data_IF_387717254660
#
_entry.id   IF_387717254660
#
_cell.length_a   1.000
_cell.length_b   1.000
_cell.length_c   1.000
_cell.angle_alpha   90.00
_cell.angle_beta   90.00
_cell.angle_gamma   90.00
#
_symmetry.space_group_name_H-M   'P 1'
#
loop_
_entity.id
_entity.type
_entity.pdbx_description
1 polymer ?
#
# COMPACT_ATOMS: atom_id res chain seq x y z
N UNK A 1 -10.14 37.61 -62.96
CA UNK A 1 -9.94 37.91 -61.67
C UNK A 1 -9.40 36.76 -60.77
N UNK A 2 -8.25 37.05 -60.03
CA UNK A 2 -6.85 36.98 -59.14
C UNK A 2 -7.47 36.10 -57.83
N UNK A 3 -6.52 35.05 -57.50
CA UNK A 3 -5.66 35.36 -56.65
C UNK A 3 -4.50 34.09 -56.71
N UNK A 4 -3.13 34.58 -57.08
CA UNK A 4 -2.27 33.80 -56.37
C UNK A 4 -1.40 34.43 -55.52
N UNK A 5 -1.15 33.11 -54.66
CA UNK A 5 -0.09 33.57 -53.67
C UNK A 5 1.38 32.59 -54.47
N UNK A 6 2.18 33.42 -54.22
CA UNK A 6 3.50 32.76 -54.71
C UNK A 6 4.32 32.38 -53.90
N UNK A 7 5.38 31.81 -53.92
CA UNK A 7 6.27 30.98 -53.34
C UNK A 7 7.06 30.66 -53.94
N UNK A 8 8.60 30.72 -54.13
CA UNK A 8 9.52 30.16 -54.59
C UNK A 8 11.04 31.03 -54.11
N UNK A 9 11.82 30.91 -54.02
CA UNK A 9 12.48 29.30 -53.94
C UNK A 9 13.66 29.80 -53.14
N UNK A 10 14.33 28.44 -52.58
CA UNK A 10 15.79 28.06 -52.35
C UNK A 10 16.25 28.29 -50.47
N UNK A 11 16.37 27.61 -49.62
CA UNK A 11 17.97 27.00 -49.56
C UNK A 11 17.91 26.13 -48.75
N UNK A 12 18.91 24.89 -49.62
CA UNK A 12 19.15 23.50 -49.27
C UNK A 12 20.16 23.45 -48.12
N UNK A 13 20.04 23.08 -46.41
CA UNK A 13 21.14 22.98 -45.57
C UNK A 13 21.32 21.76 -45.33
N UNK A 14 22.41 20.84 -45.39
CA UNK A 14 23.04 19.74 -45.03
C UNK A 14 22.61 19.41 -43.76
N UNK A 15 22.52 18.06 -43.54
CA UNK A 15 22.69 17.08 -42.21
C UNK A 15 24.01 17.23 -42.26
N UNK A 16 24.46 17.45 -40.85
CA UNK A 16 25.86 16.77 -40.39
C UNK A 16 25.94 14.96 -40.05
N UNK A 17 26.60 14.88 -40.12
CA UNK A 17 26.94 13.06 -39.88
C UNK A 17 26.99 13.61 -38.12
N UNK A 18 27.28 12.55 -37.26
CA UNK A 18 27.27 11.99 -36.13
C UNK A 18 27.99 12.32 -35.46
N UNK A 19 28.27 13.14 -34.53
CA UNK A 19 29.81 13.18 -33.82
C UNK A 19 29.63 12.95 -32.10
N UNK A 20 29.91 13.24 -31.21
CA UNK A 20 29.87 11.83 -30.17
C UNK A 20 29.38 12.90 -28.97
N UNK A 21 28.38 12.47 -28.08
CA UNK A 21 28.12 12.99 -26.64
C UNK A 21 29.03 13.56 -25.76
N UNK A 22 29.00 14.79 -25.82
CA UNK A 22 29.41 15.44 -24.54
C UNK A 22 28.26 16.37 -23.62
N UNK A 23 27.55 16.15 -22.50
CA UNK A 23 26.82 16.66 -22.03
C UNK A 23 27.17 18.37 -21.01
N UNK A 24 26.75 19.25 -21.87
CA UNK A 24 26.57 20.73 -21.20
C UNK A 24 25.24 20.87 -21.11
N UNK A 25 24.85 21.13 -20.20
CA UNK A 25 23.56 22.15 -19.73
C UNK A 25 23.78 23.60 -19.42
N UNK A 26 22.82 24.14 -20.26
CA UNK A 26 22.61 25.45 -20.14
C UNK A 26 21.31 25.85 -19.81
N UNK A 27 21.13 26.31 -18.76
CA UNK A 27 19.80 26.85 -18.56
C UNK A 27 19.66 28.73 -17.85
N UNK A 28 19.41 29.16 -18.55
CA UNK A 28 19.40 30.39 -18.73
C UNK A 28 18.23 30.76 -17.68
N UNK A 29 18.42 31.70 -16.32
CA UNK A 29 17.12 32.47 -16.01
C UNK A 29 16.84 33.57 -15.79
N UNK A 30 16.13 34.10 -16.47
CA UNK A 30 15.51 35.27 -16.27
C UNK A 30 15.05 35.81 -14.92
N UNK A 31 15.61 37.71 -14.74
CA UNK A 31 15.69 38.21 -13.63
C UNK A 31 14.32 39.09 -13.58
N UNK A 32 13.84 38.55 -12.44
CA UNK A 32 13.24 40.06 -11.79
C UNK A 32 12.47 39.42 -10.50
N UNK A 33 12.87 40.73 -9.30
CA UNK A 33 12.06 41.22 -8.29
C UNK A 33 12.78 40.55 -6.80
N UNK A 34 13.42 41.53 -5.80
CA UNK A 34 13.40 41.90 -4.46
C UNK A 34 13.30 40.53 -3.60
N UNK A 35 14.95 40.40 -2.77
CA UNK A 35 14.74 39.85 -1.26
C UNK A 35 16.56 39.39 -0.83
N UNK A 36 16.98 40.46 0.08
CA UNK A 36 17.90 40.31 0.24
C UNK A 36 18.00 39.04 1.30
N UNK A 37 19.10 37.63 1.29
CA UNK A 37 19.58 37.37 2.51
C UNK A 37 20.87 37.17 2.53
N UNK A 38 22.08 37.50 3.44
CA UNK A 38 23.62 38.12 3.50
C UNK A 38 23.97 37.06 4.22
N UNK A 39 24.51 36.20 2.86
CA UNK A 39 25.33 35.09 2.84
C UNK A 39 26.21 34.89 3.69
N UNK A 40 26.34 34.25 5.04
CA UNK A 40 27.18 34.13 6.10
C UNK A 40 28.73 33.92 5.36
N UNK A 41 29.73 34.54 6.30
CA UNK A 41 31.18 34.45 5.70
C UNK A 41 31.70 32.62 5.82
N UNK A 42 31.50 31.43 6.02
CA UNK A 42 31.22 30.20 6.07
C UNK A 42 30.97 29.59 5.01
N UNK A 43 29.95 30.22 3.82
CA UNK A 43 30.01 29.42 2.57
C UNK A 43 30.91 29.82 1.75
N UNK A 44 31.61 30.84 1.74
CA UNK A 44 32.78 31.07 0.80
C UNK A 44 34.05 29.94 1.06
N UNK A 45 34.33 29.33 2.44
CA UNK A 45 35.20 28.59 2.52
C UNK A 45 35.32 26.96 1.68
N UNK A 46 33.52 26.80 1.17
CA UNK A 46 33.38 25.46 0.66
C UNK A 46 34.14 25.47 -0.92
N UNK A 47 34.33 26.29 -1.55
CA UNK A 47 34.63 26.61 -2.67
C UNK A 47 35.99 26.49 -2.88
N UNK A 48 36.92 27.08 -1.87
CA UNK A 48 38.46 26.95 -2.00
C UNK A 48 38.34 25.37 -1.35
N UNK A 49 38.85 24.27 -1.79
CA UNK A 49 39.79 23.26 -1.53
C UNK A 49 40.93 23.17 0.08
N UNK A 50 40.65 23.63 0.98
CA UNK A 50 41.47 23.96 1.74
C UNK A 50 41.64 22.12 2.62
N UNK A 51 42.56 21.22 3.35
CA UNK A 51 42.48 20.27 3.97
C UNK A 51 41.32 20.48 5.22
N UNK A 52 40.19 19.62 5.68
CA UNK A 52 39.71 19.76 7.29
C UNK A 52 40.72 19.69 8.03
N UNK A 53 40.92 20.58 8.84
CA UNK A 53 41.46 21.12 10.21
C UNK A 53 41.40 19.34 11.21
N UNK A 54 42.35 18.95 11.38
CA UNK A 54 43.12 17.99 12.24
C UNK A 54 41.72 17.65 13.29
N UNK A 55 41.04 16.24 12.92
CA UNK A 55 40.03 15.76 13.87
C UNK A 55 40.36 15.69 15.70
N UNK A 56 40.16 16.96 16.34
CA UNK A 56 39.45 16.41 17.66
C UNK A 56 38.58 15.09 17.55
N UNK A 57 38.92 13.78 18.13
CA UNK A 57 38.63 12.60 18.42
C UNK A 57 36.97 13.08 18.74
N UNK A 58 36.32 12.20 17.93
CA UNK A 58 34.62 11.92 18.65
C UNK A 58 34.36 12.10 20.32
N UNK A 59 33.87 12.72 20.05
CA UNK A 59 32.97 13.07 21.92
C UNK A 59 32.98 11.52 22.30
N UNK A 60 33.41 11.28 23.18
CA UNK A 60 33.25 9.88 24.31
C UNK A 60 31.67 9.38 24.38
N UNK A 61 30.67 9.95 23.88
CA UNK A 61 29.50 10.25 23.93
C UNK A 61 28.58 9.45 22.32
N UNK A 62 29.49 10.30 21.50
CA UNK A 62 29.29 9.81 19.84
C UNK A 62 30.13 8.67 19.64
N UNK A 63 31.19 8.29 20.25
CA UNK A 63 31.97 6.96 20.45
C UNK A 63 30.99 5.83 20.32
N UNK A 64 29.92 5.79 21.99
CA UNK A 64 29.41 5.01 22.84
C UNK A 64 28.21 4.69 21.71
N UNK A 65 27.69 5.66 20.77
CA UNK A 65 26.52 6.02 20.19
C UNK A 65 26.79 4.87 18.59
N UNK A 66 28.10 5.17 18.39
CA UNK A 66 28.38 4.64 17.52
C UNK A 66 28.84 3.27 17.33
N UNK A 67 28.95 2.32 18.37
CA UNK A 67 29.84 1.29 18.88
C UNK A 67 27.86 0.62 19.11
N UNK A 68 27.41 1.19 19.73
CA UNK A 68 26.20 0.74 19.83
C UNK A 68 25.01 0.64 18.95
N UNK A 69 24.58 1.36 17.89
CA UNK A 69 24.48 1.65 16.08
C UNK A 69 25.72 0.17 15.77
N UNK A 70 26.52 0.31 15.92
CA UNK A 70 27.64 -0.76 14.97
C UNK A 70 26.64 -2.36 15.44
N UNK A 71 26.63 -2.39 16.65
CA UNK A 71 26.50 -3.24 17.50
C UNK A 71 25.30 -4.26 16.85
N UNK A 72 23.60 -3.35 17.15
CA UNK A 72 22.60 -3.35 16.70
C UNK A 72 22.96 -3.84 15.29
N UNK A 73 23.69 -2.43 13.83
CA UNK A 73 23.41 -3.44 13.16
C UNK A 73 23.79 -4.70 12.53
N UNK A 74 25.19 -4.96 13.23
CA UNK A 74 25.56 -6.59 12.82
C UNK A 74 24.63 -7.35 13.37
N UNK A 75 23.98 -7.19 14.36
CA UNK A 75 22.89 -8.06 14.82
C UNK A 75 21.63 -8.17 13.90
N UNK A 76 20.92 -7.41 13.09
CA UNK A 76 20.34 -7.32 12.09
C UNK A 76 20.39 -7.96 11.33
N UNK A 77 22.14 -7.39 10.35
CA UNK A 77 22.40 -8.17 9.55
C UNK A 77 22.29 -9.49 9.30
N UNK A 78 22.57 -10.19 10.36
CA UNK A 78 22.83 -11.52 11.17
C UNK A 78 20.95 -11.70 11.02
N UNK A 79 19.79 -10.94 10.99
CA UNK A 79 18.65 -11.30 11.03
C UNK A 79 18.06 -10.96 9.61
N UNK A 80 19.05 -10.50 8.93
CA UNK A 80 18.52 -10.23 7.56
C UNK A 80 17.59 -11.36 6.44
N UNK A 81 16.93 -11.80 6.38
CA UNK A 81 15.83 -12.65 5.37
C UNK A 81 16.09 -12.28 3.92
N UNK A 82 16.94 -13.50 3.53
CA UNK A 82 16.85 -12.71 1.61
C UNK A 82 16.23 -13.64 0.73
N UNK A 83 15.21 -14.25 1.17
CA UNK A 83 13.83 -14.61 0.70
C UNK A 83 12.74 -13.32 0.60
N UNK A 84 12.80 -13.26 -0.53
CA UNK A 84 11.29 -12.19 -0.95
C UNK A 84 10.39 -12.16 -0.77
N UNK A 85 10.05 -13.35 -0.86
CA UNK A 85 8.37 -13.93 -0.76
C UNK A 85 8.04 -13.73 0.91
N UNK A 86 9.39 -14.49 1.93
CA UNK A 86 9.08 -14.45 3.37
C UNK A 86 8.84 -12.79 3.68
N UNK A 87 10.07 -12.00 3.02
CA UNK A 87 9.84 -10.17 3.68
C UNK A 87 8.32 -10.06 3.23
N UNK A 88 7.69 -10.52 2.05
CA UNK A 88 6.74 -9.61 1.76
C UNK A 88 5.21 -10.70 2.64
N UNK A 89 5.30 -11.48 2.76
CA UNK A 89 4.19 -12.37 4.04
C UNK A 89 4.42 -12.14 5.50
N UNK A 90 6.35 -11.24 6.13
CA UNK A 90 6.15 -10.45 7.21
C UNK A 90 5.60 -9.24 7.27
N UNK A 91 5.64 -8.32 5.96
CA UNK A 91 4.69 -7.63 6.24
C UNK A 91 3.48 -7.23 6.02
N UNK A 92 2.83 -7.96 4.94
CA UNK A 92 1.53 -8.36 5.14
C UNK A 92 0.96 -8.74 6.70
N UNK A 93 1.86 -9.48 7.19
CA UNK A 93 1.37 -10.12 8.32
C UNK A 93 1.09 -8.57 9.48
N UNK A 94 2.52 -8.36 9.32
CA UNK A 94 2.45 -7.01 10.47
C UNK A 94 1.14 -5.87 9.71
N UNK A 95 1.15 -5.57 8.95
CA UNK A 95 0.62 -4.92 8.23
C UNK A 95 -1.00 -5.03 8.62
N UNK A 96 -1.91 -6.40 8.43
CA UNK A 96 -2.56 -6.70 9.09
C UNK A 96 -3.19 -6.28 10.34
N UNK A 97 -1.88 -6.86 10.86
CA UNK A 97 -2.27 -6.72 12.67
C UNK A 97 -1.96 -5.53 12.80
N UNK A 98 -1.16 -4.20 12.44
CA UNK A 98 -1.63 -2.98 12.42
C UNK A 98 -2.95 -2.55 12.23
N UNK A 99 -3.75 -3.04 11.22
CA UNK A 99 -4.81 -2.31 10.73
C UNK A 99 -6.22 -3.18 11.82
N UNK A 100 -5.78 -4.41 12.23
CA UNK A 100 -7.06 -5.05 13.11
C UNK A 100 -6.47 -4.67 14.39
N UNK A 101 -5.51 -4.59 14.88
CA UNK A 101 -5.06 -3.41 16.05
C UNK A 101 -5.76 -2.90 16.52
N UNK A 102 -5.89 -1.41 15.57
CA UNK A 102 -6.82 -0.29 15.62
C UNK A 102 -8.42 -0.74 15.34
N UNK A 103 -8.62 -1.24 14.45
CA UNK A 103 -9.98 -1.47 14.07
C UNK A 103 -10.81 -1.90 15.39
N UNK A 104 -10.32 -3.43 15.31
CA UNK A 104 -11.18 -3.96 16.55
C UNK A 104 -10.99 -3.63 17.92
N UNK A 105 -9.61 -2.50 18.13
CA UNK A 105 -9.07 -2.00 19.22
C UNK A 105 -10.77 -0.77 19.56
N UNK A 106 -10.67 0.06 18.82
CA UNK A 106 -11.47 1.02 18.51
C UNK A 106 -13.06 -0.08 18.78
N UNK A 107 -13.24 -0.81 17.93
CA UNK A 107 -14.86 -1.67 18.61
C UNK A 107 -14.76 -2.11 19.78
N UNK A 108 -13.90 -2.73 20.82
CA UNK A 108 -13.85 -2.87 21.90
C UNK A 108 -13.93 -1.74 22.66
N UNK A 109 -13.05 -0.69 22.39
CA UNK A 109 -13.37 0.28 23.09
C UNK A 109 -14.73 1.21 23.42
N UNK A 110 -15.50 1.10 22.31
CA UNK A 110 -17.06 1.51 21.99
C UNK A 110 -17.89 0.77 22.94
N UNK A 111 -17.74 -0.72 22.63
CA UNK A 111 -18.87 -1.70 22.77
C UNK A 111 -18.65 -2.24 24.69
N UNK A 112 -17.21 -2.12 24.82
CA UNK A 112 -17.33 -2.30 26.64
C UNK A 112 -17.63 -0.95 27.08
N UNK A 113 -17.22 -0.16 26.81
CA UNK A 113 -17.71 1.29 27.48
C UNK A 113 -19.31 1.71 27.24
N UNK A 114 -20.06 0.82 26.49
CA UNK A 114 -21.36 1.25 26.52
C UNK A 114 -21.26 2.73 26.06
N UNK A 115 -20.75 2.84 24.71
CA UNK A 115 -20.25 4.14 24.22
C UNK A 115 -20.02 5.57 24.31
N UNK A 116 -19.44 5.29 25.71
CA UNK A 116 -19.10 6.43 27.08
C UNK A 116 -17.58 6.96 26.78
N UNK A 117 -16.84 6.28 26.00
CA UNK A 117 -15.38 6.41 25.57
C UNK A 117 -15.41 5.93 24.16
N UNK A 118 -16.27 5.91 23.29
CA UNK A 118 -16.18 6.40 21.86
C UNK A 118 -17.56 6.28 21.46
N UNK A 119 -17.84 6.75 20.47
CA UNK A 119 -18.58 5.94 19.22
C UNK A 119 -18.38 5.64 17.98
N UNK A 120 -19.87 5.47 17.11
CA UNK A 120 -19.52 4.84 15.51
C UNK A 120 -18.69 5.74 15.16
N UNK A 121 -18.12 6.47 14.40
CA UNK A 121 -17.33 7.48 14.35
C UNK A 121 -16.15 7.51 14.48
N UNK A 122 -15.74 7.06 16.09
CA UNK A 122 -14.37 6.60 16.49
C UNK A 122 -14.25 5.08 16.22
N UNK A 123 -14.95 4.13 15.44
CA UNK A 123 -14.55 3.11 14.79
C UNK A 123 -14.16 3.11 13.64
N UNK A 124 -15.25 4.04 12.76
CA UNK A 124 -14.97 4.09 11.14
C UNK A 124 -13.34 5.21 10.84
N UNK A 125 -12.82 6.01 12.22
CA UNK A 125 -11.37 6.75 12.05
C UNK A 125 -10.30 5.39 12.99
N UNK A 126 -11.34 4.77 13.54
CA UNK A 126 -10.07 3.64 14.09
C UNK A 126 -9.73 2.75 13.06
N UNK A 127 -10.39 2.27 12.18
CA UNK A 127 -10.43 1.45 11.08
C UNK A 127 -9.25 2.10 9.76
N UNK A 128 -9.88 3.25 9.37
CA UNK A 128 -9.02 4.23 8.40
C UNK A 128 -8.01 4.55 8.76
N UNK A 129 -7.43 4.72 10.09
CA UNK A 129 -6.03 5.12 10.41
C UNK A 129 -5.19 3.63 10.21
N UNK A 130 -6.02 2.72 10.98
CA UNK A 130 -4.81 1.57 11.33
C UNK A 130 -5.21 0.57 9.74
N UNK A 131 -5.90 1.12 8.71
CA UNK A 131 -5.25 0.20 7.05
C UNK A 131 -3.96 1.51 6.79
N UNK A 132 -4.15 2.97 6.91
CA UNK A 132 -3.39 3.90 6.64
C UNK A 132 -1.51 3.65 7.27
N UNK A 133 -1.87 3.13 9.00
CA UNK A 133 -0.52 2.40 9.05
C UNK A 133 -0.11 1.45 8.99
N UNK A 134 -1.05 0.56 8.74
CA UNK A 134 -0.84 -0.73 7.65
C UNK A 134 0.14 -0.54 6.67
N UNK A 135 -0.51 0.66 5.57
CA UNK A 135 -0.01 0.12 4.55
C UNK A 135 1.62 0.89 4.64
N UNK A 136 1.54 2.35 5.39
CA UNK A 136 2.72 3.01 5.75
C UNK A 136 4.05 2.03 6.54
N UNK A 137 3.42 1.04 7.03
CA UNK A 137 4.84 -0.25 7.56
C UNK A 137 4.86 -1.27 6.54
N UNK A 138 4.06 -1.45 5.64
CA UNK A 138 4.11 -2.79 4.74
C UNK A 138 4.15 -2.13 2.78
N UNK A 139 3.96 -1.30 2.67
CA UNK A 139 3.90 -0.39 1.28
C UNK A 139 5.44 -1.01 0.64
N UNK A 140 6.37 -0.65 1.40
CA UNK A 140 7.79 -0.87 0.75
C UNK A 140 8.31 -1.59 0.34
N UNK A 141 7.32 -2.84 0.81
CA UNK A 141 7.76 -4.23 1.12
C UNK A 141 7.43 -5.54 0.21
N UNK A 142 5.41 -5.42 0.77
CA UNK A 142 4.83 -6.21 0.08
C UNK A 142 4.11 -5.41 -0.77
N UNK A 143 3.99 -4.65 -1.23
CA UNK A 143 3.07 -3.49 -2.03
C UNK A 143 1.65 -3.38 -1.11
N UNK A 144 1.43 -3.64 -0.01
CA UNK A 144 0.17 -3.47 1.46
C UNK A 144 -0.75 -3.55 0.60
N UNK A 145 -0.79 -4.71 0.39
CA UNK A 145 -2.55 -6.08 0.29
C UNK A 145 -3.61 -6.03 1.18
N UNK A 146 -2.62 -6.34 2.35
CA UNK A 146 -3.48 -6.13 3.51
C UNK A 146 -4.95 -6.64 3.28
N UNK A 147 -5.20 -7.09 2.79
CA UNK A 147 -6.54 -7.90 2.46
C UNK A 147 -6.84 -9.10 1.28
N UNK A 148 -6.90 -10.22 0.89
CA UNK A 148 -7.12 -11.20 0.21
C UNK A 148 -8.04 -11.13 -1.13
N UNK A 149 -8.82 -10.16 -0.91
CA UNK A 149 -10.06 -9.90 -1.96
C UNK A 149 -8.91 -8.92 -3.04
N UNK A 150 -8.26 -7.80 -2.54
CA UNK A 150 -6.84 -6.61 -2.97
C UNK A 150 -5.88 -8.05 -3.47
N UNK A 151 -5.48 -8.75 -3.16
CA UNK A 151 -4.39 -9.87 -3.65
C UNK A 151 -4.93 -10.67 -4.51
N UNK A 152 -6.20 -11.21 -4.79
CA UNK A 152 -7.08 -11.40 -5.98
C UNK A 152 -7.17 -10.57 -7.10
N UNK A 153 -7.26 -9.41 -6.79
CA UNK A 153 -7.45 -9.01 -8.30
C UNK A 153 -6.70 -7.65 -8.61
N UNK A 154 -5.24 -7.82 -7.63
CA UNK A 154 -4.04 -8.15 -8.33
C UNK A 154 -3.40 -9.12 -8.95
N UNK A 155 -3.76 -10.39 -8.77
CA UNK A 155 -3.74 -11.41 -9.56
C UNK A 155 -4.56 -11.98 -10.78
N UNK A 156 -5.35 -11.30 -11.04
CA UNK A 156 -6.59 -11.28 -11.80
C UNK A 156 -6.35 -10.35 -13.10
N UNK A 157 -5.57 -9.12 -12.48
CA UNK A 157 -4.81 -8.26 -13.39
C UNK A 157 -3.68 -8.23 -14.06
N UNK A 158 -2.39 -9.48 -13.62
CA UNK A 158 -1.49 -9.92 -13.55
C UNK A 158 -0.37 -9.11 -13.16
N UNK A 159 -0.76 -8.51 -12.09
CA UNK A 159 -0.40 -7.83 -11.05
C UNK A 159 0.83 -7.83 -10.18
N UNK A 160 0.22 -9.48 -10.03
CA UNK A 160 0.75 -10.35 -8.72
C UNK A 160 0.62 -11.55 -9.37
N UNK A 161 1.68 -12.47 -8.80
CA UNK A 161 1.87 -13.86 -9.13
C UNK A 161 0.98 -14.29 -8.72
N UNK A 162 0.26 -15.73 -9.43
CA UNK A 162 -0.41 -16.81 -8.49
C UNK A 162 -0.20 -17.55 -7.29
N UNK A 163 1.37 -17.73 -7.39
CA UNK A 163 2.11 -18.59 -6.78
C UNK A 163 2.17 -18.40 -5.74
N UNK A 164 2.18 -16.68 -5.22
CA UNK A 164 2.09 -16.22 -4.27
C UNK A 164 0.94 -15.43 -2.89
N UNK A 165 -0.32 -15.68 -3.86
CA UNK A 165 -1.30 -15.28 -3.23
C UNK A 165 -1.63 -16.34 -2.16
N UNK A 166 -1.42 -17.85 -2.10
CA UNK A 166 -2.30 -18.68 -1.05
C UNK A 166 -1.04 -18.07 0.52
N UNK A 167 0.30 -17.63 0.13
CA UNK A 167 0.80 -17.25 1.06
C UNK A 167 0.39 -16.03 1.63
N UNK A 168 0.17 -15.18 0.67
CA UNK A 168 -0.22 -14.00 1.15
C UNK A 168 -1.63 -13.77 2.13
N UNK A 169 -2.54 -14.51 1.78
CA UNK A 169 -3.65 -14.98 2.42
C UNK A 169 -3.54 -15.69 3.11
N UNK A 170 -2.56 -16.50 3.94
CA UNK A 170 -2.35 -17.37 4.82
C UNK A 170 -1.86 -16.08 6.45
N UNK A 171 -0.86 -15.56 5.61
CA UNK A 171 0.23 -14.57 6.27
C UNK A 171 -1.30 -13.10 6.65
N UNK A 172 -1.89 -12.71 6.04
CA UNK A 172 -2.54 -12.26 5.84
C UNK A 172 -3.74 -12.07 7.24
N UNK A 173 -4.27 -13.80 7.01
CA UNK A 173 -5.12 -14.11 8.35
C UNK A 173 -4.32 -14.39 9.74
N UNK A 174 -2.85 -14.80 9.78
CA UNK A 174 -2.43 -14.80 10.77
C UNK A 174 -1.87 -13.69 11.39
N UNK A 175 -1.75 -12.46 10.77
CA UNK A 175 -2.07 -10.87 11.18
C UNK A 175 -3.00 -10.56 11.73
N UNK A 176 -4.26 -10.95 11.15
CA UNK A 176 -5.82 -10.48 11.88
C UNK A 176 -5.83 -11.60 13.34
N UNK A 177 -5.47 -12.37 13.10
CA UNK A 177 -5.39 -13.31 14.49
C UNK A 177 -4.89 -13.17 15.43
N UNK A 178 -3.22 -13.00 15.22
CA UNK A 178 -2.45 -12.14 16.50
C UNK A 178 -2.94 -10.87 16.88
N UNK A 179 -3.93 -10.03 16.07
CA UNK A 179 -4.10 -8.69 16.17
C UNK A 179 -5.74 -8.98 17.22
N UNK A 180 -6.49 -9.49 17.06
CA UNK A 180 -7.54 -9.90 17.47
C UNK A 180 -7.23 -10.97 18.85
N UNK A 181 -5.90 -11.47 19.06
CA UNK A 181 -5.66 -11.80 20.28
C UNK A 181 -4.74 -11.06 21.17
N UNK A 182 -4.09 -10.02 20.59
CA UNK A 182 -3.40 -8.93 21.47
C UNK A 182 -5.17 -8.14 21.84
N UNK A 183 -5.54 -7.99 21.16
CA UNK A 183 -7.49 -6.56 21.55
C UNK A 183 -7.96 -7.60 22.50
N UNK A 184 -7.91 -8.76 22.26
CA UNK A 184 -8.79 -9.33 23.52
C UNK A 184 -7.68 -9.95 24.89
N UNK A 185 -6.71 -9.56 24.83
CA UNK A 185 -5.73 -9.83 25.84
C UNK A 185 -5.99 -8.44 26.86
N UNK A 186 -5.68 -7.30 25.54
CA UNK A 186 -6.10 -6.28 26.14
C UNK A 186 -6.67 -5.31 26.37
N UNK A 187 -8.18 -6.10 25.96
CA UNK A 187 -9.72 -5.49 27.03
C UNK A 187 -10.27 -6.86 27.72
N UNK A 188 -9.16 -7.57 28.50
CA UNK A 188 -9.71 -8.73 28.87
C UNK A 188 -10.77 -8.23 29.91
N UNK A 189 -10.36 -7.32 31.06
CA UNK A 189 -10.92 -6.90 31.95
C UNK A 189 -12.43 -6.27 31.50
N UNK A 190 -12.27 -5.65 30.54
CA UNK A 190 -13.10 -4.83 30.16
C UNK A 190 -14.35 -5.78 29.35
N UNK A 191 -13.78 -6.54 29.13
CA UNK A 191 -15.14 -7.53 27.83
C UNK A 191 -15.74 -8.25 29.31
N UNK A 192 -15.00 -8.68 30.21
CA UNK A 192 -15.56 -9.36 31.39
C UNK A 192 -16.51 -8.92 32.24
N UNK A 193 -15.81 -7.59 32.26
CA UNK A 193 -17.08 -6.76 33.12
C UNK A 193 -18.33 -6.23 32.63
N UNK A 194 -18.26 -6.05 31.04
CA UNK A 194 -19.40 -5.55 30.38
C UNK A 194 -20.69 -6.94 29.60
N UNK A 195 -19.88 -7.93 30.13
CA UNK A 195 -20.61 -9.46 29.28
C UNK A 195 -21.04 -10.12 30.75
N UNK A 196 -20.27 -9.63 31.98
CA UNK A 196 -20.73 -10.26 33.28
C UNK A 196 -20.22 -11.87 32.94
N UNK A 197 -19.25 -12.07 32.59
CA UNK A 197 -18.07 -13.28 31.90
C UNK A 197 -19.17 -14.37 30.86
N UNK A 198 -19.77 -14.08 30.47
CA UNK A 198 -20.62 -14.53 29.69
C UNK A 198 -20.80 -14.33 28.08
N UNK A 199 -19.72 -14.61 27.47
CA UNK A 199 -18.97 -14.31 25.71
C UNK A 199 -20.05 -14.80 24.90
N UNK A 200 -21.32 -13.65 24.34
CA UNK A 200 -22.33 -13.89 23.82
C UNK A 200 -21.94 -13.51 22.35
N UNK A 201 -23.05 -14.21 21.15
CA UNK A 201 -22.64 -13.64 20.05
C UNK A 201 -23.56 -12.82 19.25
N UNK A 202 -25.08 -12.82 20.42
CA UNK A 202 -25.46 -12.30 20.22
C UNK A 202 -26.40 -11.51 21.09
N UNK A 203 -27.51 -10.51 21.35
CA UNK A 203 -27.78 -9.91 22.49
C UNK A 203 -27.30 -9.22 22.72
N UNK A 204 -27.86 -8.24 24.10
CA UNK A 204 -27.70 -6.39 24.76
C UNK A 204 -26.66 -6.53 25.25
N UNK A 205 -25.46 -7.66 25.36
CA UNK A 205 -24.44 -7.88 26.17
C UNK A 205 -22.87 -8.67 24.98
N UNK A 206 -23.51 -8.34 23.21
CA UNK A 206 -22.59 -9.27 22.52
C UNK A 206 -21.26 -9.29 22.48
N UNK A 207 -20.25 -10.01 22.43
CA UNK A 207 -18.82 -9.23 22.30
C UNK A 207 -18.38 -9.70 21.30
N UNK A 208 -18.84 -10.96 20.47
CA UNK A 208 -18.68 -11.54 19.34
C UNK A 208 -18.21 -10.37 18.24
N UNK A 209 -19.20 -9.40 18.34
CA UNK A 209 -18.83 -8.03 17.39
C UNK A 209 -17.45 -8.03 17.53
N UNK A 210 -16.94 -7.25 18.57
CA UNK A 210 -15.60 -7.16 18.48
C UNK A 210 -14.51 -7.36 17.20
N UNK A 211 -14.77 -8.36 17.03
CA UNK A 211 -13.57 -9.55 16.65
C UNK A 211 -14.32 -9.49 14.78
N UNK A 212 -15.52 -10.06 14.86
CA UNK A 212 -16.12 -9.80 13.34
C UNK A 212 -17.24 -9.43 13.37
N UNK A 213 -17.84 -9.46 12.09
CA UNK A 213 -18.53 -8.63 11.60
C UNK A 213 -19.71 -9.40 11.61
N UNK A 214 -21.42 -9.36 11.96
CA UNK A 214 -22.53 -9.48 12.22
C UNK A 214 -23.78 -8.24 11.35
N UNK A 215 -24.47 -9.45 10.80
CA UNK A 215 -25.82 -8.17 10.11
C UNK A 215 -26.88 -8.00 10.93
N UNK A 216 -26.87 -6.40 10.82
CA UNK A 216 -28.12 -6.07 11.17
C UNK A 216 -29.18 -7.15 11.28
N UNK A 217 -30.22 -6.84 12.06
CA UNK A 217 -31.91 -7.46 12.47
C UNK A 217 -32.00 -7.27 11.13
N UNK A 218 -32.35 -6.50 10.27
CA UNK A 218 -33.13 -5.95 9.46
C UNK A 218 -32.35 -6.33 8.12
N UNK A 219 -31.35 -6.82 7.77
CA UNK A 219 -30.74 -7.33 6.93
C UNK A 219 -30.41 -8.64 6.34
N UNK A 220 -31.04 -8.85 5.28
CA UNK A 220 -30.92 -10.18 4.58
C UNK A 220 -29.66 -10.74 4.36
N UNK A 221 -29.60 -11.72 4.12
CA UNK A 221 -28.52 -12.32 2.95
C UNK A 221 -27.51 -11.32 1.68
N UNK A 222 -28.88 -11.65 0.93
CA UNK A 222 -29.12 -10.89 -0.41
C UNK A 222 -28.43 -9.53 0.03
N UNK A 223 -28.96 -8.72 -0.01
CA UNK A 223 -28.72 -7.30 0.78
C UNK A 223 -27.26 -7.01 1.28
N UNK A 224 -26.94 -8.12 1.97
CA UNK A 224 -25.16 -7.73 2.75
C UNK A 224 -24.49 -7.94 1.70
N UNK A 225 -24.38 -9.10 1.10
CA UNK A 225 -23.95 -9.42 -0.38
C UNK A 225 -24.04 -8.31 -1.33
N UNK A 226 -24.94 -7.49 -1.67
CA UNK A 226 -24.83 -6.22 -2.40
C UNK A 226 -24.01 -4.66 -1.76
N UNK A 227 -24.54 -5.04 -0.40
CA UNK A 227 -23.60 -3.90 0.19
C UNK A 227 -22.08 -4.28 0.38
N UNK A 228 -21.55 -5.74 0.72
CA UNK A 228 -20.46 -6.11 0.47
C UNK A 228 -19.43 -5.62 -0.83
N UNK A 229 -20.14 -6.42 -2.02
CA UNK A 229 -19.67 -5.68 -3.35
C UNK A 229 -19.64 -4.39 -3.46
N UNK A 230 -20.81 -3.62 -3.00
CA UNK A 230 -20.47 -2.31 -3.21
C UNK A 230 -19.62 -1.37 -2.96
N UNK A 231 -19.48 -1.47 -1.46
CA UNK A 231 -18.12 -1.07 -0.33
C UNK A 231 -16.91 -1.36 -1.12
N UNK A 232 -16.61 -2.97 -1.23
CA UNK A 232 -15.58 -3.35 -2.13
C UNK A 232 -14.87 -3.04 -3.35
N UNK A 233 -15.85 -2.24 -4.20
CA UNK A 233 -15.93 -1.93 -5.66
C UNK A 233 -15.47 -0.30 -5.19
N UNK A 234 -16.19 0.58 -4.25
CA UNK A 234 -15.90 1.84 -3.86
C UNK A 234 -14.32 1.50 -3.42
N UNK A 235 -13.86 0.66 -2.65
CA UNK A 235 -12.42 0.76 -1.92
C UNK A 235 -11.50 0.98 -2.97
N UNK A 236 -11.61 -0.41 -3.88
CA UNK A 236 -10.55 -0.46 -5.23
C UNK A 236 -10.62 0.09 -6.07
N UNK A 237 -11.88 1.23 -6.43
CA UNK A 237 -11.89 2.52 -6.84
C UNK A 237 -10.79 3.49 -6.55
N UNK A 238 -11.18 3.90 -5.26
CA UNK A 238 -10.28 4.64 -4.77
C UNK A 238 -9.06 4.41 -4.28
N UNK A 239 -8.38 3.50 -3.87
CA UNK A 239 -7.20 2.65 -3.58
C UNK A 239 -6.16 2.42 -4.56
N UNK A 240 -7.25 2.17 -6.26
CA UNK A 240 -6.17 1.99 -7.35
C UNK A 240 -5.55 3.60 -7.83
N UNK A 241 -3.88 3.44 -7.25
CA UNK A 241 -3.50 4.70 -7.95
C UNK A 241 -3.49 4.76 -9.24
N UNK A 242 -3.43 6.30 -10.03
CA UNK A 242 -3.12 6.90 -11.41
C UNK A 242 -1.96 6.54 -11.75
N UNK A 243 -1.01 6.05 -10.95
CA UNK A 243 0.22 5.56 -11.41
C UNK A 243 1.02 4.91 -10.24
N UNK A 244 1.20 3.64 -10.82
CA UNK A 244 0.97 2.05 -9.79
C UNK A 244 2.53 2.80 -8.85
N UNK A 245 2.68 1.89 -7.71
CA UNK A 245 1.56 0.65 -7.32
C UNK A 245 1.13 1.03 -5.73
N UNK A 246 -0.50 0.54 -5.56
CA UNK A 246 -0.64 -0.35 -3.85
C UNK A 246 -0.65 0.76 -3.02
N UNK A 247 -2.20 1.04 -3.23
CA UNK A 247 -2.70 1.85 -1.86
C UNK A 247 -3.68 0.79 -1.68
N UNK A 248 -3.58 -0.12 -0.86
CA UNK A 248 -5.33 -0.88 -0.60
C UNK A 248 -5.39 -0.98 0.95
N UNK A 249 -6.81 -1.24 1.55
CA UNK A 249 -6.58 -1.68 2.56
C UNK A 249 -7.99 -0.92 3.09
N UNK A 250 -9.08 -2.25 3.33
CA UNK A 250 -10.20 -2.09 4.05
C UNK A 250 -10.70 -3.07 4.55
N UNK A 251 -11.22 -3.14 5.76
CA UNK A 251 -12.00 -4.00 6.78
C UNK A 251 -11.74 -5.65 6.47
N UNK A 252 -11.77 -6.47 7.47
CA UNK A 252 -11.30 -8.23 7.50
C UNK A 252 -11.50 -8.32 8.65
N UNK A 253 -12.82 -8.37 8.87
CA UNK A 253 -13.53 -8.76 10.47
C UNK A 253 -13.33 -10.18 9.69
N UNK A 254 -12.14 -11.16 9.84
CA UNK A 254 -12.44 -12.50 9.47
C UNK A 254 -12.09 -13.48 11.02
N UNK A 255 -13.26 -14.45 11.32
CA UNK A 255 -13.66 -15.61 12.16
C UNK A 255 -11.97 -15.48 13.04
N UNK A 256 -11.69 -15.04 14.37
CA UNK A 256 -11.03 -15.78 15.07
C UNK A 256 -11.56 -16.93 15.69
N UNK A 257 -11.04 -18.23 15.31
CA UNK A 257 -11.17 -19.84 16.23
C UNK A 257 -11.94 -19.81 17.03
N UNK A 258 -11.79 -18.67 17.83
CA UNK A 258 -11.84 -18.68 19.64
C UNK A 258 -13.58 -18.73 19.64
N UNK A 259 -14.77 -18.46 19.03
CA UNK A 259 -15.63 -18.63 19.12
C UNK A 259 -16.31 -20.23 18.71
N UNK A 260 -17.13 -20.54 19.03
CA UNK A 260 -17.55 -22.18 19.09
C UNK A 260 -18.62 -21.49 18.04
N UNK A 261 -19.06 -22.66 17.85
CA UNK A 261 -20.30 -23.32 16.32
C UNK A 261 -20.78 -22.48 15.95
N UNK A 262 -21.37 -21.00 17.04
CA UNK A 262 -22.98 -20.08 16.57
C UNK A 262 -22.10 -19.35 15.87
N UNK A 263 -20.31 -18.85 15.96
CA UNK A 263 -20.22 -17.87 14.56
C UNK A 263 -20.38 -18.06 14.04
N UNK A 264 -20.63 -19.32 13.38
CA UNK A 264 -20.82 -19.93 11.93
C UNK A 264 -22.48 -20.28 11.57
N UNK A 265 -23.20 -19.64 12.71
CA UNK A 265 -24.37 -19.68 12.55
C UNK A 265 -25.46 -18.28 12.72
N UNK A 266 -24.85 -17.19 12.99
CA UNK A 266 -25.07 -16.45 13.45
C UNK A 266 -25.98 -15.34 12.28
N UNK A 267 -26.59 -14.55 11.85
CA UNK A 267 -27.16 -13.83 10.79
C UNK A 267 -27.68 -14.77 9.83
N UNK A 268 -28.22 -15.92 9.65
CA UNK A 268 -28.34 -17.35 8.86
C UNK A 268 -27.13 -17.45 8.19
N UNK A 269 -26.24 -17.85 8.92
CA UNK A 269 -25.21 -18.43 8.05
C UNK A 269 -24.18 -17.40 7.67
N UNK A 270 -24.37 -15.90 8.03
CA UNK A 270 -23.05 -14.77 7.24
C UNK A 270 -21.89 -15.20 7.34
N UNK A 271 -21.07 -16.08 7.63
CA UNK A 271 -19.68 -16.00 7.59
C UNK A 271 -19.24 -16.10 6.28
N UNK A 272 -19.81 -16.44 5.27
CA UNK A 272 -19.41 -16.82 4.09
C UNK A 272 -19.54 -15.30 2.75
N UNK A 273 -20.80 -14.26 3.74
CA UNK A 273 -20.61 -13.40 2.92
C UNK A 273 -19.47 -12.43 2.80
N UNK A 274 -18.98 -11.90 4.13
CA UNK A 274 -17.60 -11.53 4.39
C UNK A 274 -16.55 -11.71 3.05
N UNK A 275 -16.39 -13.26 2.83
CA UNK A 275 -15.12 -13.57 2.40
C UNK A 275 -15.47 -13.35 0.98
N UNK A 276 -16.71 -13.96 -0.03
CA UNK A 276 -17.02 -13.89 -1.16
C UNK A 276 -17.33 -12.77 -1.94
N UNK A 277 -18.31 -12.05 -0.91
CA UNK A 277 -18.64 -10.30 -1.94
C UNK A 277 -17.73 -9.90 -1.73
N UNK A 278 -16.73 -9.61 -0.83
CA UNK A 278 -15.60 -8.53 -1.26
C UNK A 278 -14.81 -9.23 -2.37
N UNK A 279 -14.64 -10.50 -2.89
CA UNK A 279 -13.92 -11.25 -3.60
C UNK A 279 -14.27 -10.39 -4.80
N UNK A 280 -16.27 -10.42 -5.48
CA UNK A 280 -16.92 -10.05 -6.17
C UNK A 280 -16.77 -8.20 -6.79
N UNK A 281 -16.40 -7.75 -5.77
CA UNK A 281 -16.62 -6.27 -5.17
C UNK A 281 -15.28 -5.97 -6.25
N UNK A 282 -14.34 -6.51 -5.48
CA UNK A 282 -12.68 -5.97 -5.75
C UNK A 282 -12.21 -5.90 -7.06
N UNK A 283 -12.94 -7.43 -7.88
CA UNK A 283 -13.08 -7.35 -8.98
C UNK A 283 -13.67 -6.37 -10.04
N UNK A 284 -14.81 -6.56 -9.44
CA UNK A 284 -15.80 -5.40 -10.45
C UNK A 284 -15.28 -3.89 -10.37
N UNK A 285 -14.69 -3.50 -8.88
CA UNK A 285 -13.98 -2.14 -9.05
C UNK A 285 -12.60 -1.86 -9.46
N UNK A 286 -11.75 -3.08 -9.73
CA UNK A 286 -10.65 -2.93 -10.33
C UNK A 286 -11.02 -2.71 -11.96
N UNK A 287 -11.97 -4.00 -12.86
CA UNK A 287 -12.28 -3.71 -13.62
C UNK A 287 -12.95 -2.06 -14.27
N UNK A 288 -13.99 -2.07 -13.40
CA UNK A 288 -14.45 0.09 -13.66
C UNK A 288 -13.13 0.85 -14.03
N UNK A 289 -12.08 0.79 -12.97
CA UNK A 289 -11.15 1.48 -13.24
C UNK A 289 -10.69 1.29 -14.22
N UNK A 290 -10.16 0.17 -14.43
CA UNK A 290 -9.04 -0.33 -15.56
C UNK A 290 -9.85 0.29 -16.91
N UNK A 291 -11.03 0.18 -17.48
CA UNK A 291 -11.93 0.55 -18.22
C UNK A 291 -12.51 2.75 -18.13
N UNK A 292 -12.32 2.65 -17.27
CA UNK A 292 -12.70 4.41 -16.93
C UNK A 292 -11.84 5.33 -16.90
N UNK A 293 -10.43 4.91 -16.51
CA UNK A 293 -9.12 5.24 -16.33
C UNK A 293 -8.27 5.15 -16.66
N UNK A 294 -7.38 4.10 -16.25
CA UNK A 294 -6.36 2.87 -16.57
C UNK A 294 -6.32 3.14 -18.28
N UNK A 295 -6.79 2.98 -18.82
CA UNK A 295 -7.01 2.62 -20.70
C UNK A 295 -6.73 4.16 -21.25
N UNK A 296 -7.17 5.31 -20.15
CA UNK A 296 -7.43 6.54 -21.24
C UNK A 296 -5.97 7.41 -20.53
N UNK A 297 -5.14 6.83 -19.79
CA UNK A 297 -3.79 7.68 -19.21
C UNK A 297 -2.60 7.26 -20.60
N UNK A 298 -1.83 8.73 -20.42
CA UNK A 298 -0.67 8.42 -21.85
C UNK A 298 0.45 7.40 -20.87
N UNK A 299 0.67 6.65 -22.14
CA UNK A 299 1.64 5.43 -21.72
C UNK A 299 2.87 6.38 -21.14
N UNK A 300 3.15 5.18 -19.76
CA UNK A 300 4.25 6.07 -19.24
C UNK A 300 5.74 5.84 -19.78
N UNK A 301 6.82 6.89 -19.35
CA UNK A 301 8.20 6.63 -19.87
C UNK A 301 8.57 5.00 -19.66
N UNK A 302 8.19 4.02 -18.67
CA UNK A 302 8.40 3.17 -18.72
C UNK A 302 8.00 2.22 -19.64
N UNK A 303 6.70 2.39 -20.34
CA UNK A 303 5.90 1.46 -21.12
C UNK A 303 6.71 2.04 -22.29
N UNK A 304 6.81 3.24 -22.40
CA UNK A 304 7.84 3.40 -24.10
C UNK A 304 9.15 2.69 -23.94
N UNK A 305 9.82 3.16 -22.48
CA UNK A 305 11.35 2.13 -22.62
C UNK A 305 11.03 0.90 -22.97
N UNK A 306 9.80 -0.12 -22.93
CA UNK A 306 9.91 -1.65 -22.69
C UNK A 306 9.67 -1.64 -24.26
N UNK A 307 8.43 -0.70 -25.00
CA UNK A 307 8.22 -0.81 -26.25
C UNK A 307 9.64 -0.30 -27.06
N UNK A 308 10.52 0.52 -26.72
CA UNK A 308 11.80 0.40 -27.67
C UNK A 308 12.43 -0.69 -27.63
N UNK A 309 12.33 -1.38 -26.27
CA UNK A 309 13.70 -2.64 -26.12
C UNK A 309 12.92 -3.64 -26.74
N UNK A 310 11.60 -3.76 -27.04
CA UNK A 310 11.15 -4.98 -27.75
C UNK A 310 11.23 -4.54 -29.34
N UNK A 311 11.30 -3.60 -29.87
CA UNK A 311 11.41 -2.90 -31.05
C UNK A 311 12.82 -3.07 -31.72
N UNK A 312 13.97 -3.45 -29.99
CA UNK A 312 15.33 -3.20 -30.70
C UNK A 312 15.86 -4.37 -30.65
N UNK A 313 15.15 -5.70 -30.19
CA UNK A 313 15.22 -6.80 -30.29
C UNK A 313 14.52 -7.25 -31.42
N UNK A 314 13.27 -7.10 -31.73
CA UNK A 314 12.73 -7.57 -32.86
C UNK A 314 13.71 -7.27 -34.31
N UNK A 315 14.14 -5.92 -34.55
CA UNK A 315 15.03 -5.45 -35.10
C UNK A 315 16.70 -6.15 -35.24
N UNK A 316 16.73 -6.72 -33.86
CA UNK A 316 18.16 -7.18 -34.00
C UNK A 316 18.17 -8.99 -34.58
N UNK A 317 16.44 -9.14 -34.10
CA UNK A 317 15.86 -10.85 -35.04
C UNK A 317 15.97 -10.88 -36.37
N UNK A 318 15.52 -9.73 -37.02
CA UNK A 318 15.95 -9.67 -38.88
C UNK A 318 17.44 -9.60 -39.43
N UNK A 319 18.38 -9.62 -38.48
CA UNK A 319 20.08 -9.74 -39.30
C UNK A 319 20.77 -10.95 -38.69
N UNK A 320 20.48 -11.72 -38.66
CA UNK A 320 20.90 -12.91 -38.81
C UNK A 320 20.04 -14.77 -39.82
N UNK A 321 20.18 -14.32 -41.14
CA UNK A 321 20.55 -14.70 -42.31
C UNK A 321 21.65 -14.38 -43.46
N UNK A 322 22.78 -15.13 -42.96
CA UNK A 322 23.97 -15.43 -44.11
C UNK A 322 23.38 -16.63 -44.14
N UNK A 323 23.42 -16.96 -45.74
CA UNK A 323 24.27 -17.83 -46.09
C UNK A 323 24.87 -17.60 -47.66
N UNK A 324 25.91 -17.91 -48.11
CA UNK A 324 26.79 -18.23 -49.02
C UNK A 324 26.42 -18.09 -50.31
#
# INVERSE_FOLDING_TARGET
MPSKINYSPLLRVHSPPPQPCHKVCDVEYSSSMKGQTVLSQADRALLCGAPPPAASGPALKDQLWLEESSGMERLLRKCHIRNQLVRECMAECLGVYVLILFGCGSVAQVTTTEDKKGQYLSINLGFALGVTFGVFVSRGVSGAHLNPAVSLSLCVLGRHPWLKLPFYVFFQVLGAFLAAATVGLQYYDAIQTYSGGVLTVTGPTATAGIFSTYPADYLSVWGGVVDQVIGTAALLLSATPSTRPGISGLDFSHTSPVGGVDVFKAGSGWWWVPIVAPCVGALLGTLIYELMIEVHHPPTAADLQTSCLEVTEGKMGLECVKPA
#
